data_IF_385887655827
#
_entry.id   IF_385887655827
#
_cell.length_a   1.000
_cell.length_b   1.000
_cell.length_c   1.000
_cell.angle_alpha   90.00
_cell.angle_beta   90.00
_cell.angle_gamma   90.00
#
_symmetry.space_group_name_H-M   'P 1'
#
loop_
_entity.id
_entity.type
_entity.pdbx_description
1 polymer ?
#
# COMPACT_ATOMS: atom_id res chain seq x y z
N UNK A 1 -27.46 3.62 -3.43
CA UNK A 1 -27.07 5.52 -3.03
C UNK A 1 -26.61 4.98 -1.87
N UNK A 2 -25.55 6.33 -1.30
CA UNK A 2 -24.50 6.00 -0.32
C UNK A 2 -25.78 6.37 0.93
N UNK A 3 -25.26 5.45 2.42
CA UNK A 3 -25.98 5.33 3.37
C UNK A 3 -26.03 6.49 3.98
N UNK A 4 -26.92 7.26 5.10
CA UNK A 4 -26.23 8.63 5.77
C UNK A 4 -25.54 7.94 6.76
N UNK A 5 -24.85 6.97 7.42
CA UNK A 5 -23.62 6.39 8.05
C UNK A 5 -22.61 6.34 7.12
N UNK A 6 -22.56 6.44 6.19
CA UNK A 6 -21.14 6.32 5.40
C UNK A 6 -20.91 7.75 4.77
N UNK A 7 -21.71 8.36 4.38
CA UNK A 7 -21.51 10.08 4.33
C UNK A 7 -21.13 10.70 5.30
N UNK A 8 -21.34 10.33 6.65
CA UNK A 8 -21.14 10.75 8.12
C UNK A 8 -19.35 10.21 7.48
N UNK A 9 -19.32 9.13 8.05
CA UNK A 9 -17.97 8.77 7.68
C UNK A 9 -16.55 9.36 6.80
N UNK A 10 -17.00 9.54 5.39
CA UNK A 10 -16.57 9.57 4.55
C UNK A 10 -16.20 10.88 4.73
N UNK A 11 -17.08 12.18 5.50
CA UNK A 11 -16.82 13.49 5.99
C UNK A 11 -15.81 13.54 7.00
N UNK A 12 -16.20 13.17 7.92
CA UNK A 12 -15.28 12.79 9.14
C UNK A 12 -13.96 12.25 8.94
N UNK A 13 -13.97 11.23 7.81
CA UNK A 13 -12.64 10.80 7.35
C UNK A 13 -11.50 12.10 6.79
N UNK A 14 -12.44 13.09 6.28
CA UNK A 14 -11.65 13.84 5.43
C UNK A 14 -11.41 14.81 6.26
N UNK A 15 -12.18 15.71 7.33
CA UNK A 15 -11.95 16.31 8.45
C UNK A 15 -10.90 15.76 8.96
N UNK A 16 -10.27 14.80 9.35
CA UNK A 16 -8.97 14.02 10.85
C UNK A 16 -7.82 14.45 9.10
N UNK A 17 -7.69 14.68 7.84
CA UNK A 17 -7.04 15.12 7.18
C UNK A 17 -5.98 16.36 6.83
N UNK A 18 -4.82 16.56 7.34
CA UNK A 18 -4.05 17.30 7.90
C UNK A 18 -4.27 18.33 6.51
N UNK A 19 -4.57 19.94 6.84
CA UNK A 19 -4.15 20.61 5.93
C UNK A 19 -3.41 20.59 4.77
N UNK A 20 -2.32 20.48 5.03
CA UNK A 20 -0.68 20.24 4.50
C UNK A 20 -1.07 19.30 3.41
N UNK A 21 -1.54 18.31 3.64
CA UNK A 21 -2.12 16.80 2.62
C UNK A 21 -2.24 17.66 0.87
N UNK A 22 -1.84 16.73 0.07
CA UNK A 22 -1.81 17.28 -1.23
C UNK A 22 -1.54 16.03 -2.27
N UNK A 23 -2.74 15.36 -2.61
CA UNK A 23 -2.92 14.25 -3.45
C UNK A 23 -1.96 14.14 -4.30
N UNK A 24 -1.56 14.67 -5.60
CA UNK A 24 -0.68 14.68 -6.45
C UNK A 24 0.49 14.51 -6.04
N UNK A 25 1.46 15.40 -5.02
CA UNK A 25 1.76 15.31 -4.24
C UNK A 25 2.55 14.10 -3.68
N UNK A 26 1.47 13.55 -3.24
CA UNK A 26 1.23 11.92 -2.48
C UNK A 26 1.88 10.83 -3.01
N UNK A 27 1.12 11.21 -4.57
CA UNK A 27 1.07 9.95 -5.33
C UNK A 27 2.75 10.45 -6.33
N UNK A 28 3.03 11.33 -6.42
CA UNK A 28 4.32 11.27 -7.27
C UNK A 28 5.12 10.85 -6.47
N UNK A 29 5.03 11.26 -5.24
CA UNK A 29 6.37 10.62 -3.93
C UNK A 29 6.34 9.15 -4.51
N UNK A 30 4.89 8.48 -4.41
CA UNK A 30 4.96 6.92 -4.21
C UNK A 30 5.92 6.38 -5.91
N UNK A 31 5.33 7.15 -6.90
CA UNK A 31 5.60 6.46 -8.13
C UNK A 31 7.79 6.82 -7.84
N UNK A 32 8.00 7.73 -7.61
CA UNK A 32 9.00 8.19 -7.49
C UNK A 32 10.32 7.46 -6.92
N UNK A 33 9.57 6.89 -6.08
CA UNK A 33 10.66 5.50 -5.19
C UNK A 33 10.08 5.01 -5.75
N UNK A 34 9.35 3.98 -6.20
CA UNK A 34 9.13 3.10 -6.92
C UNK A 34 10.12 3.32 -8.52
N UNK A 35 9.85 4.09 -9.04
CA UNK A 35 10.86 4.12 -10.27
C UNK A 35 12.35 4.58 -10.20
N UNK A 36 12.44 5.30 -9.03
CA UNK A 36 13.91 5.53 -8.56
C UNK A 36 14.72 3.85 -8.03
N UNK A 37 13.75 3.65 -7.62
CA UNK A 37 14.38 1.95 -6.98
C UNK A 37 14.97 1.40 -8.09
N UNK A 38 13.67 0.86 -9.00
CA UNK A 38 13.82 0.45 -10.32
C UNK A 38 15.28 0.58 -10.91
N UNK A 39 15.00 2.26 -11.48
CA UNK A 39 16.24 2.99 -12.15
C UNK A 39 17.31 2.00 -11.50
N UNK A 40 17.92 2.79 -10.34
CA UNK A 40 18.85 2.41 -9.47
C UNK A 40 19.24 0.30 -9.65
N UNK A 41 18.60 -0.30 -9.35
CA UNK A 41 18.34 -1.48 -9.26
C UNK A 41 18.92 -2.58 -10.66
N UNK A 42 18.18 -1.77 -11.49
CA UNK A 42 18.76 -2.04 -12.80
C UNK A 42 19.66 -1.65 -13.28
N UNK A 43 20.37 -0.67 -13.09
CA UNK A 43 21.31 -0.15 -13.14
C UNK A 43 22.96 -0.95 -12.90
N UNK A 44 22.47 -2.28 -12.10
CA UNK A 44 23.70 -2.97 -11.07
C UNK A 44 23.62 -4.46 -11.52
N UNK A 45 22.79 -4.73 -12.49
CA UNK A 45 22.66 -5.77 -13.43
C UNK A 45 23.30 -6.66 -14.72
N UNK A 46 24.41 -7.29 -13.78
CA UNK A 46 25.51 -7.08 -14.64
C UNK A 46 25.64 -9.27 -14.47
N UNK A 47 26.02 -9.46 -15.96
CA UNK A 47 25.95 -10.64 -16.44
C UNK A 47 25.25 -11.56 -16.19
N UNK A 48 23.49 -11.03 -15.66
CA UNK A 48 22.43 -12.02 -15.55
C UNK A 48 22.18 -13.26 -15.96
N UNK A 49 22.57 -14.51 -15.22
CA UNK A 49 22.33 -15.81 -16.29
C UNK A 49 20.85 -15.87 -16.10
N UNK A 50 20.75 -16.88 -17.07
CA UNK A 50 19.20 -16.99 -17.36
C UNK A 50 18.16 -17.25 -16.64
N UNK A 51 18.83 -18.19 -15.53
CA UNK A 51 18.22 -18.55 -14.19
C UNK A 51 17.89 -17.57 -13.38
N UNK A 52 18.56 -16.72 -13.20
CA UNK A 52 18.66 -16.06 -11.97
C UNK A 52 17.36 -14.72 -12.58
N UNK A 53 16.48 -14.97 -14.08
CA UNK A 53 15.42 -14.54 -14.44
C UNK A 53 14.24 -15.08 -14.06
N UNK A 54 14.58 -16.54 -13.57
CA UNK A 54 13.23 -16.87 -12.95
C UNK A 54 13.18 -16.44 -11.30
N UNK A 55 13.73 -15.20 -10.62
CA UNK A 55 13.59 -14.46 -9.49
C UNK A 55 12.33 -13.93 -9.55
N UNK A 56 11.97 -13.48 -10.84
CA UNK A 56 11.04 -12.90 -11.52
C UNK A 56 9.86 -13.38 -11.27
N UNK A 57 9.01 -14.49 -11.74
CA UNK A 57 7.92 -15.45 -10.76
C UNK A 57 7.74 -15.74 -10.08
N UNK A 58 9.25 -15.62 -9.70
CA UNK A 58 9.12 -16.72 -7.84
C UNK A 58 8.97 -15.91 -6.98
N UNK A 59 9.01 -14.30 -7.04
CA UNK A 59 9.22 -13.39 -6.23
C UNK A 59 7.45 -12.53 -6.50
N UNK A 60 7.15 -12.98 -7.58
CA UNK A 60 5.81 -12.56 -8.25
C UNK A 60 5.02 -13.49 -7.31
N UNK A 61 4.88 -14.99 -7.83
CA UNK A 61 4.49 -15.76 -6.91
C UNK A 61 4.11 -15.76 -5.29
N UNK A 62 5.54 -15.16 -4.76
CA UNK A 62 5.58 -15.04 -3.75
C UNK A 62 4.72 -13.73 -2.95
N UNK A 63 5.42 -12.88 -3.37
CA UNK A 63 4.22 -11.77 -3.31
C UNK A 63 2.98 -11.92 -2.98
N UNK A 64 2.39 -12.36 -4.26
CA UNK A 64 0.76 -13.18 -3.71
C UNK A 64 0.58 -13.94 -2.99
N UNK A 65 1.35 -14.57 -2.16
CA UNK A 65 1.03 -15.44 -1.59
C UNK A 65 1.30 -14.41 0.05
N UNK A 66 1.99 -13.65 0.50
CA UNK A 66 2.34 -12.99 1.16
C UNK A 66 1.15 -11.78 1.38
N UNK A 67 0.39 -10.99 -0.11
CA UNK A 67 -0.27 -10.19 -0.08
C UNK A 67 -1.57 -11.04 0.43
N UNK A 68 -1.73 -12.01 0.03
CA UNK A 68 -3.12 -12.75 0.39
C UNK A 68 -3.35 -13.35 1.74
N UNK A 69 -2.04 -13.92 2.35
CA UNK A 69 -2.05 -14.18 4.05
C UNK A 69 -1.76 -12.59 4.85
N UNK A 70 -1.21 -11.71 4.33
CA UNK A 70 -1.46 -10.16 5.38
C UNK A 70 -2.55 -9.89 5.25
N UNK A 71 -3.38 -9.68 3.92
CA UNK A 71 -4.65 -9.50 3.52
C UNK A 71 -5.97 -9.86 4.77
N UNK A 72 -5.48 -11.83 4.33
CA UNK A 72 -6.63 -12.32 5.34
C UNK A 72 -6.63 -12.68 6.49
N UNK A 73 -5.52 -12.67 7.31
CA UNK A 73 -5.17 -13.28 8.46
C UNK A 73 -4.84 -12.04 9.55
N UNK A 74 -3.88 -10.57 8.41
CA UNK A 74 -3.81 -9.51 9.28
C UNK A 74 -5.02 -8.64 9.10
N UNK A 75 -4.96 -8.17 8.03
CA UNK A 75 -5.64 -6.64 8.01
C UNK A 75 -7.12 -6.83 7.81
N UNK A 76 -7.72 -7.80 7.74
CA UNK A 76 -9.23 -8.65 7.66
C UNK A 76 -9.45 -8.78 9.46
N UNK A 77 -8.93 -8.88 10.53
CA UNK A 77 -8.92 -9.40 11.41
C UNK A 77 -8.51 -8.48 12.76
N UNK A 78 -8.58 -8.39 13.86
CA UNK A 78 -8.64 -7.61 14.83
C UNK A 78 -7.22 -8.34 15.50
N UNK A 79 -6.18 -6.88 15.50
CA UNK A 79 -4.82 -7.62 16.14
C UNK A 79 -4.82 -6.99 17.53
N UNK A 80 -3.83 -8.13 17.92
CA UNK A 80 -3.42 -7.32 18.90
C UNK A 80 -2.31 -6.56 19.49
N UNK A 81 -1.65 -7.10 18.63
CA UNK A 81 -0.02 -6.02 18.57
C UNK A 81 -0.30 -4.33 18.04
N UNK A 82 -0.02 -3.77 18.65
CA UNK A 82 0.20 -1.76 18.21
C UNK A 82 0.30 -2.07 16.86
N UNK A 83 1.44 -2.46 16.26
CA UNK A 83 1.36 -2.55 14.78
C UNK A 83 0.78 -3.25 13.69
N UNK A 84 0.59 -4.12 14.04
CA UNK A 84 -0.35 -4.90 13.57
C UNK A 84 -1.84 -4.55 13.49
N UNK A 85 -2.03 -4.00 14.51
CA UNK A 85 -3.63 -3.11 14.50
C UNK A 85 -3.42 -1.97 13.58
N UNK A 86 -2.60 -1.39 13.84
CA UNK A 86 -2.31 -0.03 12.88
C UNK A 86 -2.78 -0.74 11.31
N UNK A 87 -2.50 -1.85 10.58
CA UNK A 87 -2.53 -2.26 8.96
C UNK A 87 -3.99 -2.57 9.52
N UNK A 88 -4.41 -3.68 10.54
CA UNK A 88 -5.76 -3.81 10.26
C UNK A 88 -6.83 -2.35 10.00
N UNK A 89 -6.77 -1.45 11.39
CA UNK A 89 -7.18 0.08 11.59
C UNK A 89 -7.08 0.42 10.09
N UNK A 90 -5.96 0.65 9.48
CA UNK A 90 -6.13 1.32 8.02
C UNK A 90 -6.73 0.78 6.81
N UNK A 91 -6.69 -0.72 6.77
CA UNK A 91 -7.36 -1.57 6.22
C UNK A 91 -9.04 -1.86 6.05
N UNK A 92 -9.22 -2.48 7.04
CA UNK A 92 -10.85 -2.68 7.35
C UNK A 92 -11.55 -1.16 7.85
N UNK A 93 -11.19 -0.91 8.98
CA UNK A 93 -11.81 0.42 9.51
C UNK A 93 -11.67 1.79 8.71
N UNK A 94 -10.75 1.72 7.97
CA UNK A 94 -10.38 2.93 7.04
C UNK A 94 -10.62 2.83 5.68
N UNK A 95 -10.10 1.88 4.57
CA UNK A 95 -10.23 1.83 3.28
C UNK A 95 -11.54 1.17 3.28
N UNK A 96 -11.87 -0.06 3.46
CA UNK A 96 -12.86 -0.74 3.21
C UNK A 96 -14.43 -0.07 3.78
N UNK A 97 -13.78 0.76 5.06
CA UNK A 97 -15.14 1.50 5.61
C UNK A 97 -15.85 3.03 4.59
N UNK A 98 -14.28 3.14 4.27
CA UNK A 98 -14.43 4.30 3.22
C UNK A 98 -15.00 3.92 1.88
N UNK A 99 -15.05 2.38 1.61
CA UNK A 99 -15.78 2.31 -0.11
C UNK A 99 -16.61 1.16 0.14
N UNK A 100 -17.81 1.58 -0.34
CA UNK A 100 -19.28 0.16 -0.48
C UNK A 100 -18.65 -0.29 -2.10
N UNK A 101 -19.46 -1.46 -1.82
CA UNK A 101 -19.66 -2.02 -3.25
C UNK A 101 -20.69 -0.96 -3.83
N UNK A 102 -21.21 -0.32 -3.70
CA UNK A 102 -22.08 0.45 -4.64
C UNK A 102 -21.83 2.28 -4.90
N UNK A 103 -20.60 2.07 -4.34
CA UNK A 103 -19.68 3.86 -4.19
C UNK A 103 -18.52 3.47 -4.37
N UNK A 104 -17.66 3.39 -4.77
CA UNK A 104 -16.26 3.46 -5.01
C UNK A 104 -15.54 4.49 -5.59
N UNK A 105 -16.14 5.03 -5.98
CA UNK A 105 -15.38 6.33 -6.44
C UNK A 105 -14.94 7.67 -5.73
N UNK A 106 -13.47 8.66 -6.00
CA UNK A 106 -13.19 9.33 -5.40
C UNK A 106 -14.12 10.72 -5.28
N UNK A 107 -14.15 11.51 -4.59
CA UNK A 107 -14.82 12.75 -4.28
C UNK A 107 -13.75 13.85 -5.12
N UNK A 108 -12.51 13.77 -4.10
CA UNK A 108 -11.83 14.31 -4.82
C UNK A 108 -9.88 14.40 -4.24
N UNK A 109 -8.77 14.86 -4.45
CA UNK A 109 -7.65 14.19 -3.96
C UNK A 109 -7.26 13.80 -2.48
N UNK A 110 -8.32 14.48 -1.75
CA UNK A 110 -8.11 13.76 0.16
C UNK A 110 -8.07 12.70 0.12
N UNK A 111 -9.36 11.97 -1.19
CA UNK A 111 -9.55 10.58 -0.80
C UNK A 111 -8.48 9.63 -1.07
N UNK A 112 -7.26 9.91 -1.71
CA UNK A 112 -6.67 9.64 -2.29
C UNK A 112 -5.23 9.01 -1.28
N UNK A 113 -6.07 9.51 -0.07
CA UNK A 113 -5.07 8.71 1.34
C UNK A 113 -5.32 7.95 1.66
N UNK A 114 -6.60 7.49 1.61
CA UNK A 114 -7.16 6.31 2.30
C UNK A 114 -6.68 5.30 1.27
N UNK A 115 -6.30 5.38 -0.14
CA UNK A 115 -6.05 4.59 -0.93
C UNK A 115 -4.67 4.16 -1.42
N UNK A 116 -3.93 5.35 -1.52
CA UNK A 116 -2.19 5.02 -1.68
C UNK A 116 -1.76 4.85 -0.54
N UNK A 117 -0.89 3.94 -0.24
CA UNK A 117 0.33 3.38 0.73
C UNK A 117 0.99 4.79 0.86
N UNK A 118 1.08 4.59 2.60
CA UNK A 118 2.07 5.85 3.06
C UNK A 118 3.28 5.86 2.45
N UNK A 119 3.92 6.52 2.36
CA UNK A 119 5.65 6.51 2.04
C UNK A 119 6.25 5.72 2.83
N UNK A 120 6.30 5.56 3.58
CA UNK A 120 6.84 4.97 4.74
C UNK A 120 6.76 3.09 4.25
N UNK A 121 6.08 2.89 3.90
CA UNK A 121 4.97 1.34 3.22
C UNK A 121 5.89 1.15 2.71
N UNK A 122 6.21 1.71 1.58
CA UNK A 122 6.71 1.47 0.55
C UNK A 122 8.67 0.99 0.88
N UNK A 123 8.94 2.04 1.94
CA UNK A 123 10.43 1.81 2.32
C UNK A 123 10.34 0.51 3.29
N UNK A 124 9.51 0.30 3.71
CA UNK A 124 9.73 -0.82 4.32
C UNK A 124 9.74 -1.89 3.35
N UNK A 125 8.62 -2.32 2.44
CA UNK A 125 8.71 -3.24 1.53
C UNK A 125 10.10 -3.46 0.65
N UNK A 126 10.78 -2.37 0.56
CA UNK A 126 11.92 -2.12 0.12
C UNK A 126 13.09 -2.64 0.63
N UNK A 127 12.75 -2.49 2.13
CA UNK A 127 13.89 -2.98 3.06
C UNK A 127 13.87 -4.46 2.95
N UNK A 128 12.76 -4.88 3.03
CA UNK A 128 12.42 -6.40 3.63
C UNK A 128 12.63 -7.02 2.22
N UNK A 129 13.64 -6.76 0.91
CA UNK A 129 14.18 -7.06 -0.11
C UNK A 129 15.58 -7.28 0.34
N UNK A 130 16.40 -7.13 1.18
CA UNK A 130 17.63 -6.98 1.27
C UNK A 130 18.54 -7.92 1.63
N UNK A 131 18.00 -9.04 2.60
CA UNK A 131 18.25 -10.33 2.39
C UNK A 131 18.46 -11.06 1.66
N UNK A 132 17.50 -10.99 0.15
CA UNK A 132 18.08 -11.51 -1.03
C UNK A 132 19.16 -10.80 -1.71
N UNK A 133 19.42 -9.31 -1.25
CA UNK A 133 20.74 -9.22 -1.92
C UNK A 133 21.96 -9.47 -1.36
N UNK A 134 22.30 -10.01 -0.23
CA UNK A 134 23.19 -10.69 0.71
C UNK A 134 22.95 -12.08 -0.10
N UNK A 135 22.50 -12.95 -0.63
CA UNK A 135 22.74 -13.93 -0.59
C UNK A 135 23.11 -14.02 -2.32
#
# INVERSE_FOLDING_TARGET
>A
MLSERQRDYRQEYRSRIDSWYNGPVHVFLIYAIGLTSLWLYTQHLENVRWWEWLSVPVFLLACNIFEWYLHLKIMHRPQKSKALRAIYNRHTLQHHQFFTDSEMRFRDQKDWRVTFFPPYALVVFILISIPGAVL
#
